data_IF_103201884064
#
_entry.id   IF_103201884064
#
_cell.length_a   1.000
_cell.length_b   1.000
_cell.length_c   1.000
_cell.angle_alpha   90.00
_cell.angle_beta   90.00
_cell.angle_gamma   90.00
#
_symmetry.space_group_name_H-M   'P 1'
#
loop_
_entity.id
_entity.type
_entity.pdbx_description
1 polymer ?
#
# COMPACT_ATOMS: atom_id res chain seq x y z
N UNK A 1 21.55 5.63 -31.40
CA UNK A 1 20.85 5.44 -29.96
C UNK A 1 19.43 6.28 -29.73
N UNK A 2 18.33 6.32 -30.89
CA UNK A 2 17.27 6.89 -31.46
C UNK A 2 16.13 6.43 -30.59
N UNK A 3 16.07 5.97 -29.23
CA UNK A 3 14.68 5.64 -28.23
C UNK A 3 15.50 5.36 -27.02
N UNK A 4 16.38 6.15 -26.17
CA UNK A 4 16.59 6.27 -25.20
C UNK A 4 16.27 6.83 -24.07
N UNK A 5 15.43 8.17 -24.89
CA UNK A 5 14.43 8.95 -23.61
C UNK A 5 12.99 7.76 -23.84
N UNK A 6 12.57 7.08 -24.57
CA UNK A 6 11.54 6.52 -23.93
C UNK A 6 11.55 5.35 -22.96
N UNK A 7 12.73 4.70 -22.97
CA UNK A 7 13.03 3.97 -21.91
C UNK A 7 13.54 4.17 -20.75
N UNK A 8 13.79 5.38 -20.50
CA UNK A 8 14.15 6.36 -19.55
C UNK A 8 12.74 7.25 -18.65
N UNK A 9 11.72 7.42 -19.37
CA UNK A 9 10.15 7.63 -19.33
C UNK A 9 9.68 6.44 -18.60
N UNK A 10 9.68 5.50 -19.40
CA UNK A 10 9.39 4.09 -19.44
C UNK A 10 9.54 3.68 -17.66
N UNK A 11 10.53 3.25 -17.70
CA UNK A 11 11.38 3.12 -16.40
C UNK A 11 10.76 4.58 -14.99
N UNK A 12 10.88 5.25 -15.21
CA UNK A 12 10.42 6.47 -14.42
C UNK A 12 8.58 6.04 -14.12
N UNK A 13 7.81 5.92 -15.25
CA UNK A 13 6.21 5.52 -14.68
C UNK A 13 5.94 4.30 -14.06
N UNK A 14 7.19 3.26 -14.40
CA UNK A 14 7.06 1.94 -13.76
C UNK A 14 7.55 1.80 -12.45
N UNK A 15 7.97 2.69 -11.67
CA UNK A 15 8.36 3.59 -10.03
C UNK A 15 7.17 4.24 -9.86
N UNK A 16 6.46 5.46 -10.64
CA UNK A 16 6.13 6.38 -9.67
C UNK A 16 4.28 6.26 -9.82
N UNK A 17 4.40 5.88 -10.29
CA UNK A 17 2.32 5.06 -10.47
C UNK A 17 2.85 4.11 -9.26
N UNK A 18 3.14 2.23 -9.73
CA UNK A 18 3.46 1.83 -8.66
C UNK A 18 3.84 2.20 -7.05
N UNK A 19 4.98 3.12 -6.86
CA UNK A 19 4.80 4.15 -5.90
C UNK A 19 3.99 4.53 -5.24
N UNK A 20 2.80 5.11 -6.04
CA UNK A 20 1.94 5.71 -5.50
C UNK A 20 0.95 4.76 -5.21
N UNK A 21 0.41 3.92 -6.12
CA UNK A 21 -0.53 2.83 -5.23
C UNK A 21 -0.02 2.15 -4.07
N UNK A 22 1.57 1.80 -4.32
CA UNK A 22 2.16 0.62 -2.61
C UNK A 22 2.14 1.22 -1.63
N UNK A 23 2.37 2.41 -1.55
CA UNK A 23 2.19 4.04 -0.67
C UNK A 23 0.70 3.61 0.14
N UNK A 24 0.13 4.18 -0.63
CA UNK A 24 -1.70 4.16 -0.41
C UNK A 24 -2.07 2.50 0.23
N UNK A 25 -1.15 1.50 0.08
CA UNK A 25 -1.80 0.38 0.69
C UNK A 25 -0.68 0.43 1.94
N UNK A 26 0.79 0.92 1.88
CA UNK A 26 1.40 0.58 3.38
C UNK A 26 0.64 1.80 4.06
N UNK A 27 0.27 3.28 3.61
CA UNK A 27 0.12 4.21 4.55
C UNK A 27 -1.54 3.50 5.03
N UNK A 28 -2.31 3.27 4.48
CA UNK A 28 -3.81 3.38 4.53
C UNK A 28 -3.67 1.93 5.45
N UNK A 29 -3.53 1.01 5.50
CA UNK A 29 -3.51 -0.40 6.37
C UNK A 29 -2.72 0.43 7.82
N UNK A 30 -1.48 0.80 7.63
CA UNK A 30 -0.74 0.78 9.12
C UNK A 30 -0.97 2.21 9.53
N UNK A 31 -1.74 3.21 9.09
CA UNK A 31 -2.22 4.28 9.71
C UNK A 31 -3.96 4.67 10.02
N UNK A 32 -4.43 4.69 8.68
CA UNK A 32 -5.73 4.78 8.67
C UNK A 32 -5.88 5.09 7.17
N UNK A 33 -7.20 4.85 6.60
CA UNK A 33 -7.80 4.92 4.97
C UNK A 33 -7.56 6.05 4.60
N UNK A 34 -7.88 6.92 5.37
CA UNK A 34 -7.29 8.88 4.64
C UNK A 34 -6.29 8.90 4.10
N UNK A 35 -5.14 8.35 4.32
CA UNK A 35 -3.87 8.16 4.11
C UNK A 35 -3.56 8.07 2.73
N UNK A 36 -4.34 7.28 2.22
CA UNK A 36 -4.19 6.82 1.11
C UNK A 36 -4.15 8.10 -0.13
N UNK A 37 -5.50 9.17 0.09
CA UNK A 37 -5.58 10.43 -0.33
C UNK A 37 -4.46 11.23 0.21
N UNK A 38 -3.78 11.15 0.96
CA UNK A 38 -2.69 11.86 0.98
C UNK A 38 -1.63 11.74 0.21
N UNK A 39 -1.44 10.18 -0.13
CA UNK A 39 -0.33 9.85 -0.83
C UNK A 39 -0.88 10.40 -2.87
N UNK A 40 -2.07 10.03 -2.87
CA UNK A 40 -2.26 10.81 -3.74
C UNK A 40 -1.94 11.70 -4.59
N UNK A 41 -2.69 12.48 -3.49
CA UNK A 41 -2.27 14.10 -3.33
C UNK A 41 -1.01 15.11 -3.14
N UNK A 42 -0.16 13.96 -2.73
CA UNK A 42 1.28 14.25 -2.33
C UNK A 42 2.04 13.73 -4.04
N UNK A 43 1.38 13.02 -4.62
CA UNK A 43 1.94 12.55 -5.74
C UNK A 43 2.07 13.90 -6.75
N UNK A 44 0.41 14.09 -7.13
CA UNK A 44 0.13 15.08 -7.91
C UNK A 44 0.90 16.45 -7.11
N UNK A 45 1.18 16.79 -6.14
CA UNK A 45 1.61 18.26 -5.60
C UNK A 45 3.27 18.10 -5.84
N UNK A 46 4.13 17.08 -5.23
CA UNK A 46 5.30 16.65 -5.94
C UNK A 46 5.89 16.43 -7.00
N UNK A 47 4.89 15.83 -7.90
CA UNK A 47 5.63 15.85 -9.78
C UNK A 47 5.18 17.64 -10.11
N UNK A 48 4.29 18.64 -9.56
CA UNK A 48 3.80 19.78 -10.12
C UNK A 48 5.13 21.02 -9.44
N UNK A 49 5.22 20.68 -8.16
CA UNK A 49 6.42 21.24 -7.63
C UNK A 49 7.82 20.98 -7.88
N UNK A 50 7.90 19.87 -8.13
CA UNK A 50 9.56 19.25 -9.11
C UNK A 50 9.62 19.85 -10.24
N UNK A 51 8.59 20.16 -11.17
CA UNK A 51 8.50 20.80 -12.55
C UNK A 51 8.86 22.52 -12.68
N UNK A 52 7.74 23.02 -11.66
CA UNK A 52 7.80 24.47 -11.28
C UNK A 52 9.28 24.89 -10.62
N UNK A 53 9.82 23.93 -9.63
CA UNK A 53 11.61 24.41 -9.18
C UNK A 53 12.26 24.65 -10.44
N UNK A 54 12.00 23.77 -11.50
CA UNK A 54 12.98 23.67 -12.47
C UNK A 54 12.94 25.16 -13.25
N UNK A 55 11.57 25.79 -12.81
CA UNK A 55 11.37 27.04 -13.61
C UNK A 55 11.86 28.48 -12.87
N UNK A 56 11.28 28.44 -11.54
CA UNK A 56 12.06 29.08 -10.70
C UNK A 56 13.42 29.41 -10.21
N UNK A 57 14.19 28.17 -10.05
CA UNK A 57 15.65 27.97 -10.01
C UNK A 57 16.37 27.57 -11.07
N UNK A 58 16.50 28.57 -12.02
CA UNK A 58 17.44 28.69 -13.48
C UNK A 58 18.44 27.29 -13.04
N UNK A 59 19.22 27.28 -12.03
CA UNK A 59 20.34 26.71 -11.44
C UNK A 59 20.18 25.04 -11.70
N UNK A 60 18.69 24.53 -11.33
CA UNK A 60 18.48 23.51 -11.51
C UNK A 60 17.85 22.53 -12.71
N UNK A 61 17.51 23.93 -13.46
CA UNK A 61 16.89 23.79 -14.73
C UNK A 61 18.17 23.53 -15.61
N UNK A 62 18.63 21.81 -15.83
CA UNK A 62 20.10 21.30 -17.06
C UNK A 62 20.02 19.72 -16.51
N UNK A 63 19.89 19.59 -17.81
CA UNK A 63 19.81 17.84 -18.17
C UNK A 63 20.52 17.24 -17.83
N UNK A 64 22.47 17.58 -17.43
CA UNK A 64 22.91 16.83 -16.66
C UNK A 64 22.80 15.96 -15.22
N UNK A 65 21.75 16.76 -15.07
CA UNK A 65 21.31 16.75 -13.36
C UNK A 65 20.22 15.31 -13.39
N UNK A 66 19.15 14.71 -14.63
CA UNK A 66 18.82 14.26 -14.72
C UNK A 66 18.99 12.49 -13.86
N UNK A 67 20.06 12.34 -14.18
CA UNK A 67 20.94 11.06 -13.56
C UNK A 67 20.99 11.14 -12.11
N UNK A 68 20.68 12.26 -11.54
CA UNK A 68 21.55 12.66 -10.40
C UNK A 68 19.76 12.46 -9.51
N UNK A 69 18.42 13.35 -10.04
CA UNK A 69 17.07 12.90 -9.61
C UNK A 69 16.39 12.04 -9.90
N UNK A 70 16.80 10.85 -10.65
CA UNK A 70 16.52 9.77 -10.43
C UNK A 70 17.12 8.74 -9.24
N UNK A 71 18.04 9.09 -9.00
CA UNK A 71 19.14 8.42 -8.10
C UNK A 71 18.66 9.15 -6.78
N UNK A 72 17.82 10.58 -6.64
CA UNK A 72 17.57 10.62 -5.25
C UNK A 72 15.71 10.56 -5.01
N UNK A 73 15.22 10.28 -6.27
CA UNK A 73 13.76 9.88 -6.20
C UNK A 73 13.93 8.15 -5.99
N UNK A 74 14.98 7.42 -6.45
CA UNK A 74 15.22 6.01 -5.95
C UNK A 74 15.46 5.95 -4.54
N UNK A 75 15.91 6.49 -4.02
CA UNK A 75 16.66 6.83 -2.62
C UNK A 75 15.44 7.45 -1.77
N UNK A 76 14.51 8.32 -2.65
CA UNK A 76 13.50 8.88 -1.68
C UNK A 76 12.02 7.62 -1.66
N UNK A 77 12.03 6.85 -2.69
CA UNK A 77 11.61 5.83 -2.52
C UNK A 77 11.64 5.05 -1.46
N UNK A 78 12.91 4.39 -1.27
CA UNK A 78 13.08 3.06 -0.48
C UNK A 78 13.36 3.66 1.15
N UNK A 79 13.98 4.92 1.40
CA UNK A 79 14.14 5.60 2.46
C UNK A 79 13.06 6.74 3.38
N UNK A 80 12.38 6.96 2.20
CA UNK A 80 10.91 7.56 2.40
C UNK A 80 9.72 7.20 3.74
N UNK A 81 9.27 5.47 3.31
CA UNK A 81 8.46 4.84 4.46
C UNK A 81 9.62 4.70 5.94
N UNK A 82 10.66 4.35 5.57
CA UNK A 82 11.49 3.99 7.14
C UNK A 82 11.48 4.89 7.61
N UNK A 83 11.38 6.19 7.43
CA UNK A 83 11.61 7.41 8.06
C UNK A 83 10.69 7.95 8.92
N UNK A 84 9.64 7.33 7.55
CA UNK A 84 8.46 8.14 8.23
C UNK A 84 7.82 7.43 9.92
N UNK A 85 7.81 5.99 9.34
CA UNK A 85 7.92 4.56 10.59
C UNK A 85 8.47 5.44 11.73
N UNK A 86 9.87 5.28 11.84
CA UNK A 86 10.63 6.24 12.21
C UNK A 86 10.30 7.49 13.17
N UNK A 87 9.24 8.19 12.81
CA UNK A 87 9.31 9.37 13.20
C UNK A 87 8.07 9.26 14.52
N UNK A 88 7.47 8.17 14.41
CA UNK A 88 6.39 7.60 15.59
C UNK A 88 5.47 8.45 15.80
N UNK A 89 4.71 9.14 14.43
CA UNK A 89 3.84 9.82 14.66
C UNK A 89 2.63 9.75 15.08
N UNK A 90 1.93 10.44 16.47
CA UNK A 90 0.95 9.81 16.78
C UNK A 90 0.04 10.72 16.52
N UNK A 91 -1.38 10.41 16.03
CA UNK A 91 -2.30 11.08 15.26
C UNK A 91 -3.13 11.60 16.29
N UNK A 92 -3.69 10.93 17.40
CA UNK A 92 -4.22 11.30 18.70
C UNK A 92 -4.06 12.81 19.26
N UNK A 93 -2.82 12.82 19.31
CA UNK A 93 -2.04 13.89 19.64
C UNK A 93 -1.86 15.41 18.78
N UNK A 94 -2.05 15.23 17.80
CA UNK A 94 -1.84 16.39 16.86
C UNK A 94 -2.46 17.81 16.89
N UNK A 95 -3.19 17.88 17.65
CA UNK A 95 -3.96 18.98 17.75
C UNK A 95 -3.18 19.50 19.17
N UNK A 96 -3.20 18.75 20.03
CA UNK A 96 -2.34 18.81 21.82
C UNK A 96 -0.88 19.08 21.55
N UNK A 97 -0.04 18.69 20.22
CA UNK A 97 0.98 18.76 20.60
C UNK A 97 2.21 19.44 19.30
N UNK A 98 2.64 20.20 19.79
CA UNK A 98 3.44 21.00 18.10
C UNK A 98 4.65 19.64 17.86
N UNK A 99 5.00 19.14 18.77
CA UNK A 99 6.00 18.48 17.61
C UNK A 99 5.24 17.39 17.39
N UNK A 100 3.88 16.52 17.34
CA UNK A 100 3.49 15.77 15.68
C UNK A 100 2.74 16.91 14.55
N UNK A 101 2.80 17.90 15.26
CA UNK A 101 2.80 18.65 13.78
C UNK A 101 4.08 18.87 13.44
N UNK A 102 4.94 18.85 13.91
CA UNK A 102 6.10 19.03 13.31
C UNK A 102 6.61 17.80 12.30
N UNK A 103 5.98 16.39 13.11
CA UNK A 103 6.35 15.53 12.91
C UNK A 103 6.11 14.89 11.27
N UNK A 104 4.63 15.33 11.23
CA UNK A 104 3.02 15.97 10.17
C UNK A 104 3.92 16.32 9.21
N UNK A 105 4.13 17.41 9.05
CA UNK A 105 4.80 18.36 8.41
C UNK A 105 6.48 17.94 7.68
N UNK A 106 7.31 17.29 8.72
CA UNK A 106 8.14 16.01 7.83
C UNK A 106 7.64 14.81 6.88
N UNK A 107 6.71 14.44 7.84
CA UNK A 107 5.66 13.25 6.99
C UNK A 107 5.51 13.59 5.50
N UNK A 108 4.55 14.40 5.32
CA UNK A 108 4.24 15.30 4.08
C UNK A 108 5.75 15.17 3.23
N UNK A 109 6.46 16.21 3.84
CA UNK A 109 7.92 16.36 3.04
C UNK A 109 8.86 15.41 2.70
N UNK A 110 8.81 14.13 3.55
CA UNK A 110 9.54 12.98 2.78
C UNK A 110 8.65 11.95 2.17
N UNK A 111 7.61 11.88 2.31
CA UNK A 111 6.59 11.30 1.52
C UNK A 111 6.80 11.99 0.17
N UNK A 112 6.59 13.27 -0.71
CA UNK A 112 6.38 14.15 -1.30
C UNK A 112 7.95 14.10 -2.08
N UNK A 113 9.26 13.86 -1.42
CA UNK A 113 10.46 14.35 -2.27
C UNK A 113 10.58 12.72 -3.46
N UNK A 114 9.81 11.62 -3.27
CA UNK A 114 10.42 10.54 -4.27
C UNK A 114 9.37 11.36 -5.65
N UNK A 115 8.20 12.11 -5.91
CA UNK A 115 7.71 12.26 -7.03
C UNK A 115 8.01 13.64 -6.87
N UNK A 116 8.35 14.47 -6.04
CA UNK A 116 9.20 15.68 -6.68
C UNK A 116 10.75 15.65 -7.02
N UNK A 117 11.53 14.79 -7.05
CA UNK A 117 12.35 14.58 -8.02
C UNK A 117 12.30 13.61 -9.36
N UNK A 118 11.32 13.06 -8.92
CA UNK A 118 10.99 12.00 -10.14
C UNK A 118 10.03 13.31 -11.45
N UNK A 119 9.48 14.24 -10.55
CA UNK A 119 9.16 15.32 -11.32
C UNK A 119 9.69 16.03 -12.46
N UNK A 120 11.03 16.51 -11.59
CA UNK A 120 12.18 17.20 -12.26
C UNK A 120 12.70 15.95 -13.01
N UNK A 121 12.40 15.13 -13.20
CA UNK A 121 13.41 14.30 -14.32
C UNK A 121 12.83 14.08 -15.42
N UNK A 122 11.49 14.12 -14.89
CA UNK A 122 9.90 14.22 -16.55
C UNK A 122 10.16 15.10 -16.89
N UNK A 123 10.23 16.71 -15.91
CA UNK A 123 10.18 17.67 -16.76
C UNK A 123 11.15 17.64 -17.54
N UNK A 124 12.21 17.72 -16.89
CA UNK A 124 13.56 18.23 -18.03
C UNK A 124 13.54 17.14 -19.38
N UNK A 125 13.24 15.90 -19.62
CA UNK A 125 13.14 14.91 -20.36
C UNK A 125 11.75 15.64 -21.47
N UNK A 126 10.79 15.67 -20.91
CA UNK A 126 9.53 16.12 -21.39
C UNK A 126 10.28 17.83 -22.32
N UNK A 127 10.74 18.84 -21.56
CA UNK A 127 11.30 19.85 -21.90
C UNK A 127 12.66 19.63 -23.12
N UNK A 128 13.49 18.60 -23.56
CA UNK A 128 14.42 18.61 -24.21
C UNK A 128 13.75 18.07 -25.33
N UNK A 129 12.92 16.79 -25.17
CA UNK A 129 12.05 16.27 -26.18
C UNK A 129 10.82 16.58 -26.42
N UNK A 130 10.48 18.01 -26.35
CA UNK A 130 9.38 18.49 -26.40
C UNK A 130 8.64 17.88 -28.17
N UNK A 131 9.60 18.16 -29.01
CA UNK A 131 9.23 18.06 -30.65
C UNK A 131 8.29 16.48 -30.94
N UNK A 132 8.76 15.50 -30.03
CA UNK A 132 8.38 13.94 -29.27
C UNK A 132 7.32 13.74 -28.48
N UNK A 133 6.50 15.04 -27.87
CA UNK A 133 5.99 14.69 -26.51
C UNK A 133 4.60 14.02 -26.64
N UNK A 134 3.98 13.81 -27.99
CA UNK A 134 2.95 12.88 -27.89
C UNK A 134 3.14 11.61 -28.02
N UNK A 135 4.23 10.91 -28.30
CA UNK A 135 4.76 9.24 -28.58
C UNK A 135 5.50 9.61 -26.95
N UNK A 136 5.58 9.85 -26.34
CA UNK A 136 6.71 9.83 -25.52
C UNK A 136 5.77 10.10 -23.96
N UNK A 137 4.35 10.93 -23.78
CA UNK A 137 3.10 11.24 -23.10
C UNK A 137 2.25 9.48 -23.43
N UNK A 138 1.94 8.62 -24.59
CA UNK A 138 1.90 7.59 -25.20
C UNK A 138 2.60 6.31 -24.16
N UNK A 139 3.73 6.60 -24.58
CA UNK A 139 4.62 5.76 -23.35
C UNK A 139 4.55 5.81 -22.17
N UNK A 140 4.49 7.13 -21.71
CA UNK A 140 4.45 6.97 -20.13
C UNK A 140 3.18 6.65 -19.89
N UNK A 141 1.68 6.34 -20.69
CA UNK A 141 0.36 6.25 -20.16
C UNK A 141 0.57 4.52 -20.04
N UNK A 142 1.00 4.39 -21.28
CA UNK A 142 0.71 2.47 -21.48
C UNK A 142 1.76 1.87 -20.34
N UNK A 143 2.83 2.61 -19.96
CA UNK A 143 3.77 1.64 -18.89
C UNK A 143 3.74 2.08 -17.95
N UNK A 144 2.67 3.20 -17.08
CA UNK A 144 2.12 3.54 -15.88
C UNK A 144 0.73 2.48 -16.25
N UNK A 145 -0.14 2.26 -16.57
CA UNK A 145 -0.82 1.33 -16.46
C UNK A 145 -0.49 -0.34 -16.70
N UNK A 146 0.51 -1.03 -17.49
CA UNK A 146 1.61 -1.73 -17.08
C UNK A 146 2.06 -2.31 -15.74
N UNK A 147 2.50 -0.67 -15.38
CA UNK A 147 3.19 -0.68 -13.77
C UNK A 147 2.37 -1.12 -12.61
N UNK A 148 0.82 -0.47 -12.49
CA UNK A 148 0.11 -0.74 -11.89
C UNK A 148 -0.20 -2.26 -11.37
N UNK A 149 -0.35 -2.96 -12.65
CA UNK A 149 -0.29 -4.42 -12.91
C UNK A 149 0.83 -5.25 -11.97
N UNK A 150 1.99 -4.72 -12.23
CA UNK A 150 3.61 -5.08 -12.15
C UNK A 150 3.26 -4.86 -10.15
N UNK A 151 2.89 -3.95 -9.90
CA UNK A 151 2.89 -3.40 -8.47
C UNK A 151 1.65 -4.21 -7.95
N UNK A 152 0.84 -4.84 -8.07
CA UNK A 152 -0.24 -5.90 -7.50
C UNK A 152 0.54 -7.70 -7.37
N UNK A 153 1.27 -7.37 -9.17
CA UNK A 153 1.63 -8.93 -8.71
C UNK A 153 2.93 -8.83 -7.75
N UNK A 154 3.51 -7.32 -7.84
CA UNK A 154 4.78 -7.87 -6.86
C UNK A 154 4.21 -7.63 -4.89
N UNK A 155 3.02 -6.81 -4.88
CA UNK A 155 2.45 -7.33 -3.48
C UNK A 155 1.85 -9.03 -3.52
N UNK A 156 1.47 -8.91 -4.44
CA UNK A 156 1.05 -10.48 -3.84
C UNK A 156 2.08 -11.27 -4.12
N UNK A 157 3.00 -11.57 -4.77
CA UNK A 157 3.93 -12.40 -4.52
C UNK A 157 5.09 -12.26 -3.23
N UNK A 158 5.28 -11.20 -2.74
CA UNK A 158 6.57 -10.56 -2.71
C UNK A 158 6.13 -10.19 -0.85
N UNK A 159 5.06 -9.76 -0.76
CA UNK A 159 4.55 -9.08 0.23
C UNK A 159 4.40 -7.57 0.26
N UNK A 160 3.22 -6.61 0.39
CA UNK A 160 3.18 -5.26 0.51
C UNK A 160 4.59 -4.75 0.60
N UNK A 161 5.03 -4.61 2.25
CA UNK A 161 6.44 -4.62 2.70
C UNK A 161 7.48 -4.16 1.51
N UNK A 162 7.56 -5.25 1.08
CA UNK A 162 9.28 -5.83 -0.16
C UNK A 162 8.63 -5.44 -2.01
N UNK A 163 7.41 -5.39 -2.16
CA UNK A 163 7.49 -4.71 -3.54
C UNK A 163 7.48 -3.31 -2.72
N UNK A 164 7.53 -2.49 -1.62
CA UNK A 164 7.61 -1.08 -1.87
C UNK A 164 9.16 -0.58 -1.71
N UNK A 165 9.85 -1.87 -1.64
CA UNK A 165 11.59 -1.45 -2.03
C UNK A 165 11.62 -1.85 -3.32
N UNK A 166 10.99 -3.06 -3.85
CA UNK A 166 11.44 -3.31 -5.47
C UNK A 166 11.15 -2.64 -6.34
N UNK A 167 9.68 -1.70 -6.41
CA UNK A 167 9.54 -0.78 -7.17
C UNK A 167 10.18 0.50 -8.04
N UNK A 168 11.52 0.82 -6.58
CA UNK A 168 12.47 1.41 -6.79
C UNK A 168 13.58 0.96 -7.86
N UNK A 169 13.55 -0.28 -8.19
CA UNK A 169 14.71 -0.96 -8.91
C UNK A 169 14.49 -0.16 -10.46
N UNK A 170 13.20 -0.11 -11.38
CA UNK A 170 13.53 0.90 -12.95
C UNK A 170 13.75 2.28 -12.60
N UNK A 171 13.73 2.95 -11.78
CA UNK A 171 14.00 4.35 -11.84
C UNK A 171 15.41 4.25 -11.55
N UNK A 172 16.00 3.47 -10.87
CA UNK A 172 17.35 3.45 -10.22
C UNK A 172 18.18 2.77 -11.34
N UNK A 173 17.55 1.74 -12.18
CA UNK A 173 18.45 1.25 -13.54
C UNK A 173 18.50 2.94 -14.37
N UNK A 174 17.40 3.47 -14.32
CA UNK A 174 17.19 4.64 -15.29
C UNK A 174 18.58 5.59 -15.13
N UNK A 175 18.98 5.67 -13.46
CA UNK A 175 19.66 6.35 -13.13
C UNK A 175 21.10 6.02 -13.45
N UNK A 176 21.53 4.42 -13.12
CA UNK A 176 22.99 3.88 -13.62
C UNK A 176 22.87 4.14 -14.85
N UNK A 177 21.64 4.03 -15.99
CA UNK A 177 21.84 4.07 -17.09
C UNK A 177 22.38 5.73 -17.77
N UNK A 178 21.81 6.41 -17.11
CA UNK A 178 21.80 8.24 -17.63
C UNK A 178 22.89 8.99 -16.26
N UNK A 179 23.65 8.04 -15.69
CA UNK A 179 24.51 8.50 -15.02
C UNK A 179 26.16 8.15 -15.12
N UNK A 180 27.26 8.87 -15.75
CA UNK A 180 28.60 8.37 -15.88
C UNK A 180 29.60 8.89 -14.98
N UNK A 181 30.81 8.15 -15.24
CA UNK A 181 31.95 8.48 -13.91
C UNK A 181 31.46 8.29 -12.80
N UNK A 182 31.97 8.70 -11.85
CA UNK A 182 31.79 9.11 -10.39
C UNK A 182 30.48 8.93 -9.82
N UNK A 183 29.49 9.62 -10.34
CA UNK A 183 27.97 10.30 -10.17
C UNK A 183 27.04 8.83 -10.45
N UNK A 184 27.63 7.43 -10.97
CA UNK A 184 26.88 6.25 -11.47
C UNK A 184 27.00 5.40 -9.96
N UNK A 185 28.17 5.62 -9.33
CA UNK A 185 28.14 5.28 -7.62
C UNK A 185 27.15 5.23 -6.93
N UNK A 186 26.64 6.30 -7.09
CA UNK A 186 25.29 6.51 -6.53
C UNK A 186 24.22 6.00 -6.41
N UNK A 187 23.11 5.75 -7.53
CA UNK A 187 22.65 4.74 -7.66
C UNK A 187 22.96 3.24 -7.84
N UNK A 188 24.35 3.18 -7.89
CA UNK A 188 24.54 1.42 -7.46
C UNK A 188 24.66 1.31 -6.04
N UNK A 189 24.95 1.74 -4.94
CA UNK A 189 24.99 2.38 -3.77
C UNK A 189 23.62 2.34 -3.38
N UNK A 190 22.06 2.87 -3.63
CA UNK A 190 21.12 2.81 -3.46
C UNK A 190 20.51 1.46 -3.98
N UNK A 191 21.42 0.93 -4.66
CA UNK A 191 20.22 -0.91 -5.39
C UNK A 191 20.91 -1.71 -4.25
N UNK A 192 22.42 -1.32 -3.84
CA UNK A 192 22.84 -2.24 -2.59
C UNK A 192 22.09 -2.25 -1.25
N UNK A 193 21.60 -0.80 -0.90
CA UNK A 193 21.22 -0.77 0.07
C UNK A 193 19.62 -1.25 -0.23
N UNK A 194 19.00 -0.98 -0.89
CA UNK A 194 17.79 -1.86 -1.54
C UNK A 194 17.51 -3.16 -0.94
N UNK A 195 18.65 -3.74 -1.71
CA UNK A 195 19.39 -5.64 -1.15
C UNK A 195 19.54 -5.85 0.07
N UNK A 196 19.95 -4.47 0.37
CA UNK A 196 20.14 -4.87 2.29
C UNK A 196 19.05 -4.67 2.96
N UNK A 197 18.35 -3.64 2.46
CA UNK A 197 16.72 -3.18 3.45
C UNK A 197 15.50 -4.28 3.54
N UNK A 198 15.41 -4.62 2.18
CA UNK A 198 14.32 -5.41 1.33
C UNK A 198 14.00 -6.50 2.25
N UNK A 199 15.08 -7.78 2.63
CA UNK A 199 14.74 -8.80 3.65
C UNK A 199 14.01 -8.52 5.18
N UNK A 200 14.46 -7.24 5.18
CA UNK A 200 13.76 -6.61 6.55
C UNK A 200 12.31 -5.75 6.52
N UNK A 201 11.44 -5.65 5.29
CA UNK A 201 11.41 -4.82 4.52
C UNK A 201 10.02 -4.72 5.95
N UNK A 202 8.95 -5.96 5.72
CA UNK A 202 8.06 -6.27 6.76
C UNK A 202 8.58 -5.60 8.74
N UNK A 203 9.93 -5.87 8.91
CA UNK A 203 9.96 -5.04 10.12
C UNK A 203 10.01 -3.51 10.26
N UNK A 204 10.35 -3.13 9.24
CA UNK A 204 10.89 -1.60 8.56
C UNK A 204 9.54 -0.46 8.57
N UNK A 205 8.60 -1.77 8.28
CA UNK A 205 7.06 -1.01 7.65
C UNK A 205 6.12 -1.37 8.35
N UNK A 206 6.39 -1.58 9.87
CA UNK A 206 5.28 -1.74 10.50
C UNK A 206 5.12 -1.13 11.87
N UNK A 207 4.38 -0.03 11.56
CA UNK A 207 3.99 0.43 13.02
C UNK A 207 3.82 0.06 14.66
N UNK A 208 4.42 0.44 15.17
CA UNK A 208 4.61 -0.42 16.74
C UNK A 208 3.18 0.13 17.10
N UNK A 209 2.44 -0.80 18.02
CA UNK A 209 1.21 -0.57 17.86
C UNK A 209 0.93 -2.41 19.39
N UNK A 210 0.30 -1.84 20.45
CA UNK A 210 -0.33 -3.40 21.33
C UNK A 210 -1.67 -3.88 20.27
N UNK A 211 -1.06 -5.05 20.46
CA UNK A 211 -2.82 -5.36 19.55
C UNK A 211 -3.43 -6.11 20.87
N UNK A 212 -4.92 -6.87 19.98
CA UNK A 212 -5.68 -6.85 21.26
C UNK A 212 -5.72 -8.27 21.91
N UNK A 213 -5.01 -9.35 21.32
CA UNK A 213 -4.75 -10.55 21.20
C UNK A 213 -3.64 -10.79 20.58
N UNK A 214 -3.08 -11.95 20.76
CA UNK A 214 -1.45 -12.65 20.49
C UNK A 214 -2.00 -13.14 18.85
N UNK A 215 -1.28 -12.11 18.22
CA UNK A 215 -1.36 -12.90 16.80
C UNK A 215 -0.19 -14.00 15.88
N UNK A 216 -1.55 -15.17 15.69
CA UNK A 216 -0.99 -16.06 15.33
C UNK A 216 -0.62 -16.53 13.89
N UNK A 217 -1.19 -15.65 13.26
CA UNK A 217 -1.11 -15.63 11.90
C UNK A 217 -1.05 -14.06 11.08
N UNK A 218 -0.03 -13.92 10.34
CA UNK A 218 -0.47 -12.86 9.44
C UNK A 218 -0.16 -12.99 8.23
N UNK A 219 -0.80 -11.97 7.38
CA UNK A 219 -0.82 -12.73 5.40
C UNK A 219 -0.99 -10.77 5.25
N UNK A 220 -0.14 -10.74 3.95
CA UNK A 220 -0.35 -8.98 3.50
C UNK A 220 0.04 -8.77 2.45
N UNK A 221 -0.81 -9.02 1.06
CA UNK A 221 -0.73 -8.72 -0.13
C UNK A 221 -1.30 -7.21 -0.97
N UNK A 222 -1.70 -7.17 -2.18
CA UNK A 222 -2.61 -5.64 -2.78
C UNK A 222 -3.82 -5.52 -1.98
N UNK A 223 -4.56 -6.64 -1.94
CA UNK A 223 -5.99 -6.28 -1.51
C UNK A 223 -5.83 -6.26 -0.20
N UNK A 224 -5.52 -6.33 1.12
CA UNK A 224 -5.20 -6.11 2.52
C UNK A 224 -4.01 -6.96 3.46
N UNK A 225 -4.00 -6.38 4.35
CA UNK A 225 -3.32 -6.92 5.95
C UNK A 225 -4.04 -7.63 6.81
N UNK A 226 -3.59 -8.92 6.61
CA UNK A 226 -4.89 -9.75 7.52
C UNK A 226 -4.00 -10.14 8.15
N UNK A 227 -4.43 -10.13 9.85
CA UNK A 227 -3.64 -10.83 10.96
C UNK A 227 -4.86 -11.84 11.44
N UNK A 228 -4.71 -12.79 12.17
CA UNK A 228 -5.69 -13.83 12.80
C UNK A 228 -4.92 -14.12 14.40
N UNK A 229 -6.07 -13.14 15.44
CA UNK A 229 -5.84 -13.39 16.68
C UNK A 229 -6.59 -14.38 16.96
N UNK A 230 -5.94 -14.95 18.43
CA UNK A 230 -6.35 -16.20 19.41
C UNK A 230 -6.78 -15.51 19.99
N UNK A 231 -8.16 -15.72 20.74
CA UNK A 231 -8.75 -15.49 21.96
C UNK A 231 -9.44 -16.24 22.63
N UNK A 232 -9.41 -16.46 24.08
CA UNK A 232 -9.82 -17.64 25.00
C UNK A 232 -10.96 -17.94 24.59
N UNK A 233 -11.24 -19.29 23.98
CA UNK A 233 -12.88 -19.10 23.26
C UNK A 233 -12.96 -19.02 21.66
N UNK A 234 -12.01 -18.53 21.45
CA UNK A 234 -12.53 -18.62 19.74
C UNK A 234 -11.45 -17.67 18.68
N UNK A 235 -11.55 -17.05 17.23
CA UNK A 235 -10.64 -16.81 16.62
C UNK A 235 -11.19 -15.12 16.37
N UNK A 236 -10.12 -14.33 15.73
CA UNK A 236 -10.59 -13.28 15.13
C UNK A 236 -10.06 -12.72 14.20
N UNK A 237 -10.66 -12.33 12.76
CA UNK A 237 -9.43 -11.53 11.45
C UNK A 237 -9.90 -10.04 12.24
N UNK A 238 -8.55 -9.69 11.32
CA UNK A 238 -8.07 -8.24 11.39
C UNK A 238 -7.84 -7.79 10.55
N UNK A 239 -8.41 -6.78 9.55
CA UNK A 239 -8.19 -6.50 8.26
C UNK A 239 -7.75 -5.92 8.39
N UNK A 240 -6.26 -4.84 7.75
CA UNK A 240 -5.69 -3.19 7.71
C UNK A 240 -5.46 -2.75 9.31
N UNK A 241 -5.67 -3.41 10.07
CA UNK A 241 -5.37 -2.97 11.24
C UNK A 241 -6.59 -1.86 12.09
N UNK A 242 -7.57 -2.07 11.43
CA UNK A 242 -8.90 -1.71 11.63
C UNK A 242 -10.33 -2.03 11.62
N UNK A 243 -10.35 -2.95 10.77
CA UNK A 243 -12.05 -3.64 10.70
C UNK A 243 -11.36 -5.38 11.46
N UNK A 244 -12.37 -5.43 12.45
CA UNK A 244 -12.40 -6.62 13.40
C UNK A 244 -13.25 -7.70 13.00
N UNK A 245 -13.28 -9.19 12.87
CA UNK A 245 -14.27 -10.23 12.26
C UNK A 245 -13.91 -11.14 13.12
N UNK A 246 -15.26 -11.31 13.87
CA UNK A 246 -15.00 -12.24 14.56
C UNK A 246 -15.03 -13.88 14.60
N UNK A 247 -14.15 -14.54 14.59
CA UNK A 247 -14.51 -15.90 14.16
C UNK A 247 -14.67 -17.20 14.91
N UNK A 248 -15.81 -17.59 15.37
CA UNK A 248 -16.73 -18.59 16.09
C UNK A 248 -16.16 -20.03 15.59
N UNK A 249 -15.65 -20.84 16.72
CA UNK A 249 -15.56 -21.93 17.05
C UNK A 249 -17.12 -22.98 16.38
N UNK A 250 -17.09 -23.74 14.51
CA UNK A 250 -18.16 -24.53 14.79
C UNK A 250 -17.31 -25.98 14.76
N UNK A 251 -18.18 -27.41 15.53
CA UNK A 251 -18.39 -28.25 15.12
C UNK A 251 -18.85 -29.10 14.64
N UNK A 252 -19.91 -28.31 14.14
CA UNK A 252 -20.91 -28.84 12.91
C UNK A 252 -22.23 -29.19 13.88
N UNK A 253 -22.48 -29.43 15.34
CA UNK A 253 -22.99 -29.29 16.07
C UNK A 253 -24.26 -28.16 16.40
N UNK A 254 -25.25 -28.81 15.27
CA UNK A 254 -26.37 -27.15 15.42
C UNK A 254 -27.09 -27.07 17.05
N UNK A 255 -26.96 -28.47 17.55
CA UNK A 255 -27.70 -28.40 19.01
C UNK A 255 -27.16 -27.57 20.20
N UNK A 256 -25.60 -27.30 19.58
CA UNK A 256 -24.84 -26.46 21.22
C UNK A 256 -24.36 -24.93 20.14
N UNK A 257 -24.49 -24.86 19.20
CA UNK A 257 -24.04 -23.64 18.36
C UNK A 257 -25.32 -22.74 18.53
N UNK A 258 -25.95 -22.53 20.09
CA UNK A 258 -26.77 -21.36 20.28
C UNK A 258 -25.97 -20.59 21.39
N UNK A 259 -24.63 -19.48 20.61
CA UNK A 259 -24.50 -18.52 21.05
C UNK A 259 -25.43 -17.47 21.76
N UNK A 260 -25.17 -17.24 23.01
CA UNK A 260 -26.48 -16.51 23.57
C UNK A 260 -26.52 -14.98 22.89
N UNK A 261 -27.61 -14.73 22.59
CA UNK A 261 -28.44 -13.65 21.95
C UNK A 261 -27.32 -11.82 22.24
N UNK A 262 -26.68 -12.57 23.25
CA UNK A 262 -25.35 -11.36 24.19
C UNK A 262 -24.13 -11.63 23.32
N UNK A 263 -23.45 -12.88 21.94
CA UNK A 263 -22.44 -13.22 22.26
C UNK A 263 -22.21 -12.79 20.10
N UNK A 264 -23.24 -12.03 19.64
CA UNK A 264 -23.12 -11.42 18.45
C UNK A 264 -22.52 -10.34 18.50
N UNK A 265 -22.16 -9.48 17.63
CA UNK A 265 -21.08 -8.12 17.49
C UNK A 265 -22.60 -7.17 17.06
N UNK A 266 -23.24 -7.74 16.11
CA UNK A 266 -24.42 -7.17 15.64
C UNK A 266 -25.70 -8.53 15.56
N UNK A 267 -26.84 -8.26 16.22
CA UNK A 267 -27.98 -9.36 16.37
C UNK A 267 -29.00 -8.83 15.60
N UNK A 268 -28.99 -9.60 14.26
CA UNK A 268 -30.20 -9.52 13.41
C UNK A 268 -31.30 -10.37 13.30
N UNK A 269 -31.10 -11.33 14.31
CA UNK A 269 -31.77 -12.25 14.19
C UNK A 269 -33.57 -12.24 14.37
N UNK A 270 -33.77 -10.59 15.06
CA UNK A 270 -35.07 -10.53 14.56
C UNK A 270 -35.95 -10.38 13.30
N UNK A 271 -34.59 -9.45 11.93
CA UNK A 271 -34.70 -9.25 11.14
C UNK A 271 -35.30 -10.75 10.58
N UNK A 272 -34.49 -11.79 10.50
CA UNK A 272 -34.41 -13.27 9.86
C UNK A 272 -35.74 -13.77 9.87
N UNK A 273 -36.17 -13.76 11.49
CA UNK A 273 -37.61 -14.26 12.04
C UNK A 273 -38.50 -13.52 11.48
N UNK A 274 -38.63 -12.10 10.89
CA UNK A 274 -39.27 -11.49 10.17
C UNK A 274 -39.92 -12.71 8.56
N UNK A 275 -39.41 -13.47 8.59
CA UNK A 275 -39.61 -14.29 7.23
C UNK A 275 -39.71 -15.42 7.03
N UNK A 276 -41.01 -16.10 6.94
CA UNK A 276 -40.88 -17.26 7.09
C UNK A 276 -39.82 -18.12 6.10
N UNK A 277 -39.35 -17.71 4.96
CA UNK A 277 -38.48 -18.40 4.32
C UNK A 277 -37.31 -17.07 3.70
N UNK A 278 -36.09 -16.80 4.34
CA UNK A 278 -35.42 -15.86 4.64
C UNK A 278 -34.05 -16.14 3.98
N UNK A 279 -33.93 -15.55 2.58
CA UNK A 279 -32.75 -15.79 1.97
C UNK A 279 -31.54 -14.44 2.35
N UNK A 280 -30.61 -15.32 3.13
CA UNK A 280 -29.54 -14.10 3.65
C UNK A 280 -28.16 -13.72 2.76
N UNK A 281 -28.37 -12.34 2.59
CA UNK A 281 -26.70 -11.85 1.79
C UNK A 281 -25.72 -11.00 2.54
N UNK A 282 -24.93 -11.95 2.73
CA UNK A 282 -23.97 -10.94 3.58
C UNK A 282 -22.68 -10.52 2.66
N UNK A 283 -22.86 -9.52 2.59
CA UNK A 283 -21.12 -8.36 2.06
C UNK A 283 -20.47 -8.22 2.94
N UNK A 284 -19.19 -8.96 2.49
CA UNK A 284 -17.83 -8.52 3.83
C UNK A 284 -18.12 -9.48 4.76
N UNK A 285 -18.75 -10.85 4.09
CA UNK A 285 -18.25 -11.83 5.31
C UNK A 285 -17.41 -12.19 6.06
N UNK A 286 -15.79 -11.83 6.02
CA UNK A 286 -14.90 -11.70 6.63
C UNK A 286 -14.86 -13.50 7.47
N UNK A 287 -14.77 -13.60 8.61
CA UNK A 287 -14.75 -14.53 9.45
C UNK A 287 -15.97 -14.95 9.74
N UNK A 288 -16.81 -14.74 8.94
CA UNK A 288 -18.24 -15.70 8.73
C UNK A 288 -19.44 -15.75 9.90
N UNK A 289 -19.33 -14.79 10.71
CA UNK A 289 -19.80 -14.30 11.89
C UNK A 289 -21.68 -14.58 11.53
N UNK A 290 -21.74 -13.29 10.33
CA UNK A 290 -23.28 -13.10 10.32
C UNK A 290 -23.66 -14.71 9.13
N UNK A 291 -22.74 -14.57 8.29
CA UNK A 291 -23.04 -16.60 7.87
C UNK A 291 -23.79 -17.52 8.68
N UNK A 292 -22.59 -17.45 9.89
CA UNK A 292 -23.19 -18.54 11.08
C UNK A 292 -24.31 -18.13 11.66
N UNK A 293 -25.05 -16.97 12.13
CA UNK A 293 -25.83 -16.19 12.68
C UNK A 293 -27.31 -16.45 11.86
N UNK A 294 -26.92 -16.16 10.58
CA UNK A 294 -28.32 -16.50 9.38
C UNK A 294 -28.77 -17.75 9.75
N UNK A 295 -27.84 -19.16 9.57
CA UNK A 295 -27.68 -20.28 9.48
C UNK A 295 -28.75 -20.63 11.28
N UNK A 296 -28.00 -20.55 12.42
CA UNK A 296 -28.48 -20.67 13.48
C UNK A 296 -30.15 -20.09 13.61
N UNK A 297 -30.54 -19.02 12.96
CA UNK A 297 -31.77 -18.23 12.84
C UNK A 297 -32.53 -19.21 11.67
N UNK A 298 -32.12 -20.25 11.34
CA UNK A 298 -32.92 -21.02 10.08
C UNK A 298 -33.26 -20.31 8.45
N UNK A 299 -32.29 -19.28 8.67
CA UNK A 299 -32.15 -18.90 6.82
C UNK A 299 -32.22 -20.20 6.23
N UNK A 300 -33.48 -19.89 4.53
CA UNK A 300 -33.39 -21.07 4.28
C UNK A 300 -32.31 -21.05 3.04
N UNK A 301 -31.78 -19.66 2.90
CA UNK A 301 -30.45 -19.74 1.95
C UNK A 301 -29.40 -18.45 2.02
N UNK A 302 -28.08 -19.01 1.94
CA UNK A 302 -27.17 -18.09 3.21
C UNK A 302 -26.43 -17.75 1.53
N UNK A 303 -26.43 -16.51 1.14
CA UNK A 303 -25.04 -16.15 0.10
C UNK A 303 -23.95 -15.53 0.97
N UNK A 304 -22.63 -15.61 1.15
CA UNK A 304 -21.84 -15.09 1.12
C UNK A 304 -20.86 -14.42 0.49
N UNK A 305 -20.53 -13.14 0.48
CA UNK A 305 -19.35 -12.52 -0.67
C UNK A 305 -18.52 -12.10 0.38
N UNK A 306 -17.22 -12.60 -0.10
CA UNK A 306 -15.87 -11.52 0.57
C UNK A 306 -14.93 -11.15 -0.64
N UNK A 307 -14.68 -10.49 -0.50
CA UNK A 307 -13.69 -9.55 -1.59
C UNK A 307 -12.24 -9.86 -1.74
N UNK A 308 -11.74 -10.28 -0.35
CA UNK A 308 -10.53 -10.73 0.16
C UNK A 308 -10.21 -12.48 -0.07
N UNK A 309 -9.93 -12.42 -1.28
CA UNK A 309 -9.41 -14.11 -1.72
C UNK A 309 -8.66 -14.59 -0.66
N UNK A 310 -7.55 -13.85 0.60
CA UNK A 310 -7.09 -14.68 1.52
C UNK A 310 -8.31 -15.44 2.14
N UNK A 311 -8.68 -14.58 2.80
CA UNK A 311 -9.91 -14.85 3.80
C UNK A 311 -11.05 -15.96 3.10
N UNK A 312 -10.82 -16.01 2.14
CA UNK A 312 -12.26 -17.00 1.06
C UNK A 312 -11.39 -18.00 1.69
N UNK A 313 -10.18 -18.05 1.25
CA UNK A 313 -8.58 -19.48 1.23
C UNK A 313 -9.13 -20.03 2.63
N UNK A 314 -8.64 -18.95 3.82
CA UNK A 314 -8.50 -19.49 5.05
C UNK A 314 -9.92 -19.94 5.67
N UNK A 315 -11.01 -19.51 5.40
CA UNK A 315 -12.64 -20.05 5.74
C UNK A 315 -12.85 -21.62 4.82
N UNK A 316 -12.26 -21.52 3.56
CA UNK A 316 -12.33 -22.82 3.30
C UNK A 316 -11.53 -24.18 3.32
N UNK A 317 -10.19 -23.33 3.75
CA UNK A 317 -8.58 -24.93 3.40
C UNK A 317 -8.46 -24.95 5.52
N UNK A 318 -9.21 -24.77 6.10
CA UNK A 318 -8.99 -24.27 7.62
C UNK A 318 -7.73 -23.35 7.82
N UNK A 319 -7.46 -23.29 9.24
CA UNK A 319 -6.28 -22.59 9.55
C UNK A 319 -4.94 -23.20 8.69
N UNK A 320 -4.33 -22.21 8.02
CA UNK A 320 -2.68 -22.71 7.83
C UNK A 320 -2.05 -22.92 9.04
#
# INVERSE_FOLDING_TARGET
MKHREYVIIALISLTLIPLELVWTRIFSAEFFYTFAFLILSLAILGLGLGALSLRLFGKLNNTRFIGVYLALAGLATIVGPILVFKLGLEFSLLFSSWLMRGKLVLTVLILMSAFFFGGMALALLFKEYHKQMSRLYMADLLVAGAGVIVAILAMNMFGTPAASFLIALPILAASLWVCSGKVRMMPAAFVLLLIALCPFAEKLLEADRQERAPVIYKHWDAMSKVKVYDYDGGRGLNIDNVANSPVYAFDGNWADTKPGEEQWSINVSYLIRQFDSCVFLSLGAGGGSDVLQALVEGAREVHAVEINPHINYMMTHDDP
#
